data_IF_229457046589
#
_entry.id   IF_229457046589
#
_cell.length_a   1.000
_cell.length_b   1.000
_cell.length_c   1.000
_cell.angle_alpha   90.00
_cell.angle_beta   90.00
_cell.angle_gamma   90.00
#
_symmetry.space_group_name_H-M   'P 1'
#
loop_
_entity.id
_entity.type
_entity.pdbx_description
1 polymer ?
#
# COMPACT_ATOMS: atom_id res chain seq x y z
N UNK A 1 -29.85 21.27 -2.80
CA UNK A 1 -28.25 20.11 -3.53
C UNK A 1 -27.08 20.06 -1.98
N UNK A 2 -26.73 19.08 -1.73
CA UNK A 2 -26.40 18.81 -0.64
C UNK A 2 -24.51 19.04 -1.88
N UNK A 3 -23.86 19.99 -1.32
CA UNK A 3 -22.30 20.72 -2.05
C UNK A 3 -21.77 19.20 -1.75
N UNK A 4 -21.07 19.10 -2.98
CA UNK A 4 -19.81 17.93 -3.24
C UNK A 4 -18.79 17.26 -1.97
N UNK A 5 -18.54 18.48 -1.82
CA UNK A 5 -17.69 18.69 -0.16
C UNK A 5 -18.15 17.58 0.77
N UNK A 6 -19.47 17.65 1.42
CA UNK A 6 -20.23 16.73 2.33
C UNK A 6 -20.14 14.92 1.80
N UNK A 7 -20.21 15.02 0.56
CA UNK A 7 -20.05 13.46 -0.12
C UNK A 7 -18.51 12.97 -0.51
N UNK A 8 -17.48 13.92 -0.69
CA UNK A 8 -15.94 13.03 0.07
C UNK A 8 -15.70 12.99 0.96
N UNK A 9 -15.76 13.62 2.10
CA UNK A 9 -15.33 13.66 3.40
C UNK A 9 -16.38 12.55 4.04
N UNK A 10 -17.77 11.82 3.68
CA UNK A 10 -17.99 10.77 3.78
C UNK A 10 -17.81 9.42 3.47
N UNK A 11 -17.07 9.14 1.92
CA UNK A 11 -16.36 8.53 1.21
C UNK A 11 -14.84 8.08 2.49
N UNK A 12 -14.33 9.12 2.15
CA UNK A 12 -12.96 9.35 2.91
C UNK A 12 -13.20 8.52 4.32
N UNK A 13 -13.90 9.13 5.14
CA UNK A 13 -14.37 8.20 6.53
C UNK A 13 -14.86 6.95 6.40
N UNK A 14 -15.59 6.50 5.52
CA UNK A 14 -15.92 5.15 4.75
C UNK A 14 -14.67 4.14 4.37
N UNK A 15 -13.77 4.72 3.95
CA UNK A 15 -12.18 3.68 3.35
C UNK A 15 -11.63 4.09 4.97
N UNK A 16 -11.52 4.74 5.46
CA UNK A 16 -10.42 5.05 6.97
C UNK A 16 -11.29 3.58 8.18
N UNK A 17 -12.69 3.95 8.12
CA UNK A 17 -13.56 2.56 8.91
C UNK A 17 -13.27 1.17 8.60
N UNK A 18 -13.10 1.03 7.10
CA UNK A 18 -12.77 0.44 6.51
C UNK A 18 -11.41 -0.62 6.63
N UNK A 19 -9.89 0.45 6.65
CA UNK A 19 -8.94 0.31 6.57
C UNK A 19 -8.20 0.00 8.19
N UNK A 20 -9.24 0.67 9.32
CA UNK A 20 -9.20 0.13 10.46
C UNK A 20 -9.62 -0.80 11.47
N UNK A 21 -10.98 -1.50 10.30
CA UNK A 21 -11.43 -2.71 10.59
C UNK A 21 -10.74 -4.29 10.35
N UNK A 22 -9.14 -4.05 9.39
CA UNK A 22 -9.04 -5.02 9.20
C UNK A 22 -7.31 -5.01 9.82
N UNK A 23 -7.67 -6.13 10.49
CA UNK A 23 -6.14 -6.41 11.13
C UNK A 23 -5.69 -7.30 10.86
N UNK A 24 -5.78 -7.91 9.60
CA UNK A 24 -4.47 -8.44 8.89
C UNK A 24 -5.31 -9.09 7.65
N UNK A 25 -4.43 -9.13 6.60
CA UNK A 25 -4.73 -9.65 4.83
C UNK A 25 -4.04 -10.16 4.12
N UNK A 26 -4.06 -11.04 3.48
CA UNK A 26 -3.19 -11.54 2.36
C UNK A 26 -4.28 -10.98 0.86
N UNK A 27 -3.56 -10.92 0.02
CA UNK A 27 -3.65 -10.98 -1.59
C UNK A 27 -3.04 -10.82 -2.62
N UNK A 28 -2.91 -11.68 -3.78
CA UNK A 28 -2.05 -12.08 -4.70
C UNK A 28 -2.05 -10.15 -5.30
N UNK A 29 -1.07 -9.78 -5.75
CA UNK A 29 -0.67 -8.66 -6.67
C UNK A 29 -0.42 -8.25 -8.11
N UNK A 30 -0.83 -7.54 -8.86
CA UNK A 30 -0.01 -7.12 -9.91
C UNK A 30 0.04 -6.15 -9.54
N UNK A 31 1.78 -5.89 -10.24
CA UNK A 31 2.37 -4.23 -10.19
C UNK A 31 2.90 -3.78 -11.86
N UNK A 32 2.66 -2.68 -12.00
CA UNK A 32 2.85 -2.08 -13.52
C UNK A 32 3.63 -0.52 -13.02
N UNK A 33 4.61 -0.48 -13.95
CA UNK A 33 5.22 0.95 -13.57
C UNK A 33 5.37 1.35 -14.82
N UNK A 34 5.48 2.81 -15.27
CA UNK A 34 5.60 3.87 -16.26
C UNK A 34 6.35 3.53 -17.58
N UNK A 35 7.72 3.28 -16.79
CA UNK A 35 8.78 2.70 -17.08
C UNK A 35 9.14 1.25 -17.88
N UNK A 36 8.00 0.96 -18.07
CA UNK A 36 7.37 -0.70 -18.56
C UNK A 36 7.45 -1.81 -17.59
N UNK A 37 8.01 -1.39 -16.01
CA UNK A 37 8.32 -2.29 -15.42
C UNK A 37 7.05 -3.41 -15.41
N UNK A 38 6.69 -4.48 -15.01
CA UNK A 38 5.77 -5.21 -14.46
C UNK A 38 6.26 -6.95 -13.80
N UNK A 39 5.35 -6.86 -12.68
CA UNK A 39 5.82 -7.78 -11.54
C UNK A 39 4.17 -8.35 -10.94
N UNK A 40 4.54 -9.25 -10.58
CA UNK A 40 3.32 -10.13 -9.46
C UNK A 40 3.51 -10.51 -8.42
N UNK A 41 2.98 -11.46 -7.35
CA UNK A 41 3.49 -11.94 -6.13
C UNK A 41 2.15 -11.87 -5.43
N UNK A 42 2.80 -11.78 -3.97
CA UNK A 42 1.76 -11.95 -2.87
C UNK A 42 2.26 -11.12 -1.68
N UNK A 43 1.09 -10.56 -1.37
CA UNK A 43 0.88 -9.35 -0.26
C UNK A 43 0.91 -10.10 1.16
N UNK A 44 1.30 -9.89 1.98
CA UNK A 44 1.01 -9.87 3.06
C UNK A 44 0.99 -9.04 4.29
N UNK A 45 -0.12 -8.48 4.98
CA UNK A 45 -0.34 -7.21 5.83
C UNK A 45 -0.92 -7.64 7.47
N UNK A 46 -0.33 -7.26 8.11
CA UNK A 46 -0.41 -7.15 9.67
C UNK A 46 -0.29 -6.47 10.97
N UNK A 47 -1.88 -5.58 10.96
CA UNK A 47 -1.34 -4.54 11.39
C UNK A 47 -0.60 -4.42 12.59
N UNK A 48 -0.14 -3.88 13.47
CA UNK A 48 1.09 -3.52 14.36
C UNK A 48 2.61 -4.28 14.31
N UNK A 49 2.54 -5.20 13.53
CA UNK A 49 3.86 -6.44 12.84
C UNK A 49 3.95 -5.75 11.68
N UNK A 50 3.47 -5.74 10.27
CA UNK A 50 4.00 -5.24 9.41
C UNK A 50 3.23 -5.57 8.15
N UNK A 51 4.17 -5.69 6.92
CA UNK A 51 3.70 -6.03 5.70
C UNK A 51 4.90 -6.82 5.03
N UNK A 52 4.75 -7.66 4.17
CA UNK A 52 5.88 -8.40 3.20
C UNK A 52 5.09 -8.83 1.94
N UNK A 53 6.15 -8.47 0.72
CA UNK A 53 5.59 -8.59 -0.53
C UNK A 53 6.44 -9.50 -0.92
N UNK A 54 6.08 -10.50 -1.68
CA UNK A 54 7.09 -11.70 -2.01
C UNK A 54 6.55 -11.78 -3.81
N UNK A 55 8.03 -11.46 -4.50
CA UNK A 55 7.28 -11.13 -5.54
C UNK A 55 8.03 -12.67 -6.09
N UNK A 56 6.96 -13.04 -7.47
CA UNK A 56 6.90 -13.63 -8.05
C UNK A 56 8.21 -13.97 -8.89
N UNK A 57 8.82 -15.11 -9.29
CA UNK A 57 10.03 -15.32 -10.84
C UNK A 57 8.68 -14.87 -12.21
N UNK A 58 10.00 -14.35 -12.38
CA UNK A 58 11.18 -14.05 -12.78
C UNK A 58 12.18 -13.01 -11.63
N UNK A 59 11.13 -12.04 -10.69
CA UNK A 59 11.36 -10.88 -9.79
C UNK A 59 12.43 -11.61 -8.70
N UNK A 60 13.34 -11.06 -8.61
CA UNK A 60 13.73 -11.98 -7.33
C UNK A 60 13.60 -10.91 -5.91
N UNK A 61 12.61 -10.32 -5.74
CA UNK A 61 12.56 -9.26 -4.74
C UNK A 61 12.01 -9.81 -3.78
N UNK A 62 12.21 -9.32 -2.64
CA UNK A 62 11.43 -9.28 -1.43
C UNK A 62 11.73 -8.03 -0.58
N UNK A 63 10.32 -7.59 -0.48
CA UNK A 63 9.74 -6.18 0.52
C UNK A 63 9.51 -6.43 1.74
N UNK A 64 10.00 -6.14 2.97
CA UNK A 64 9.56 -6.72 4.20
C UNK A 64 9.88 -5.40 5.08
N UNK A 65 8.56 -5.03 5.53
CA UNK A 65 8.06 -3.65 6.49
C UNK A 65 8.07 -4.32 7.57
N UNK A 66 8.62 -3.58 8.53
CA UNK A 66 8.61 -4.44 10.31
C UNK A 66 9.40 -2.82 10.94
N UNK A 67 8.31 -3.02 12.54
CA UNK A 67 8.73 -1.71 13.39
C UNK A 67 9.18 -0.62 12.05
N UNK A 68 10.23 0.07 12.40
CA UNK A 68 10.56 1.33 11.81
C UNK A 68 11.21 1.26 10.44
N UNK A 69 11.27 0.31 9.56
CA UNK A 69 12.59 -0.35 8.72
C UNK A 69 11.09 -0.93 7.77
N UNK A 70 11.49 -0.79 6.61
CA UNK A 70 11.50 -1.32 5.08
C UNK A 70 13.06 -2.09 4.54
N UNK A 71 12.70 -3.32 4.54
CA UNK A 71 14.12 -4.24 4.61
C UNK A 71 13.90 -4.85 2.52
N UNK A 72 14.57 -4.19 2.23
CA UNK A 72 14.14 -4.92 0.04
C UNK A 72 15.28 -5.57 0.25
N UNK A 73 15.00 -6.61 -0.33
CA UNK A 73 16.33 -7.50 -0.43
C UNK A 73 15.95 -8.37 -1.88
N UNK A 74 17.05 -8.20 -2.66
CA UNK A 74 17.34 -9.33 -4.44
C UNK A 74 18.02 -10.51 -3.66
N UNK A 75 17.06 -11.95 -3.87
CA UNK A 75 17.44 -13.14 -3.81
C UNK A 75 18.48 -14.08 -4.24
N UNK A 76 18.56 -13.38 -5.73
CA UNK A 76 19.34 -13.98 -6.43
C UNK A 76 20.58 -13.27 -6.83
N UNK A 77 21.31 -11.36 -6.28
CA UNK A 77 22.12 -11.33 -6.14
C UNK A 77 22.73 -11.41 -4.43
N UNK A 78 21.77 -11.93 -3.21
CA UNK A 78 22.02 -12.02 -1.67
C UNK A 78 22.38 -10.73 -1.55
N UNK A 79 21.91 -9.77 -1.70
CA UNK A 79 21.99 -8.39 -1.60
C UNK A 79 20.33 -7.89 -0.07
N UNK A 80 20.55 -7.02 0.50
CA UNK A 80 19.31 -6.76 1.44
C UNK A 80 19.72 -5.26 1.64
N UNK A 81 19.03 -4.25 1.71
CA UNK A 81 19.08 -2.80 2.25
C UNK A 81 17.73 -2.36 3.07
N UNK A 82 17.96 -1.67 3.60
CA UNK A 82 17.31 -1.23 5.04
C UNK A 82 16.85 0.39 4.30
N UNK A 83 15.53 0.57 4.82
CA UNK A 83 14.80 2.34 4.37
C UNK A 83 14.28 2.68 5.84
N UNK A 84 14.25 3.75 6.08
CA UNK A 84 13.42 4.01 6.81
C UNK A 84 11.67 3.93 6.97
N UNK A 85 11.22 3.33 7.24
CA UNK A 85 9.45 2.95 7.00
C UNK A 85 8.58 4.35 7.27
N UNK A 86 8.71 5.43 7.80
CA UNK A 86 8.54 6.65 7.17
C UNK A 86 8.49 7.15 6.09
N UNK A 87 9.42 6.98 5.48
CA UNK A 87 9.47 7.22 3.87
C UNK A 87 8.48 6.94 2.85
N UNK A 88 7.88 5.75 3.30
CA UNK A 88 7.30 4.67 2.58
C UNK A 88 5.76 5.47 2.82
N UNK A 89 4.71 5.15 1.25
CA UNK A 89 3.68 5.44 1.84
C UNK A 89 2.87 4.46 2.34
N UNK A 90 3.25 3.14 3.23
CA UNK A 90 2.85 2.13 4.04
C UNK A 90 2.87 2.47 5.58
N UNK A 91 3.73 3.54 5.88
CA UNK A 91 3.46 3.92 7.27
C UNK A 91 2.68 4.28 8.13
N UNK A 92 1.25 4.70 7.09
CA UNK A 92 0.47 4.97 7.16
C UNK A 92 -0.80 3.57 7.40
N UNK A 93 -0.92 2.67 6.32
CA UNK A 93 -1.44 1.37 6.58
C UNK A 93 -1.02 0.96 7.41
N UNK A 94 -0.12 0.73 8.36
CA UNK A 94 0.64 -0.18 9.56
C UNK A 94 0.19 0.55 10.98
N UNK A 95 0.00 2.06 10.60
CA UNK A 95 -0.89 2.61 12.08
C UNK A 95 -2.02 1.73 12.57
N UNK A 96 -2.21 1.89 14.10
CA UNK A 96 -3.52 1.90 15.28
C UNK A 96 -4.52 2.50 14.57
N UNK A 97 -4.07 3.56 14.07
CA UNK A 97 -5.47 4.46 13.61
C UNK A 97 -4.97 5.02 12.29
N UNK A 98 -5.53 4.34 11.15
CA UNK A 98 -5.38 5.11 9.71
C UNK A 98 -5.86 6.47 9.77
N UNK A 99 -5.66 7.41 8.82
CA UNK A 99 -6.14 8.83 8.57
C UNK A 99 -5.48 8.97 7.14
N UNK A 100 -6.41 9.36 6.44
CA UNK A 100 -6.46 9.60 4.94
C UNK A 100 -6.58 11.08 4.73
N UNK A 101 -6.83 11.66 5.83
CA UNK A 101 -6.71 13.23 5.57
C UNK A 101 -5.50 13.56 6.86
N UNK A 102 -4.07 13.37 6.32
CA UNK A 102 -3.01 14.02 7.32
C UNK A 102 -2.83 15.15 7.26
N UNK A 103 -2.11 15.83 8.31
CA UNK A 103 -1.53 16.96 8.53
C UNK A 103 -0.48 17.07 7.00
N UNK A 104 -1.09 18.45 6.28
CA UNK A 104 0.44 18.88 5.23
C UNK A 104 0.16 17.87 3.78
N UNK A 105 -1.48 17.49 3.61
CA UNK A 105 -1.77 16.97 2.74
C UNK A 105 -3.52 17.38 2.26
N UNK A 106 -3.52 17.69 0.64
CA UNK A 106 -4.87 17.70 0.26
C UNK A 106 -5.74 16.48 0.36
N UNK A 107 -6.64 16.08 0.60
CA UNK A 107 -7.07 14.60 0.08
C UNK A 107 -8.77 15.28 -0.53
N UNK A 108 -8.83 14.97 -1.84
CA UNK A 108 -9.43 14.61 -2.35
C UNK A 108 -10.47 13.05 -2.83
N UNK A 109 -12.05 12.78 -2.76
CA UNK A 109 -12.26 11.20 -3.18
C UNK A 109 -13.64 11.77 -4.40
N UNK A 110 -13.19 10.89 -4.96
CA UNK A 110 -14.44 10.88 -6.38
C UNK A 110 -15.16 9.92 -6.59
N UNK A 111 -16.35 9.39 -6.78
CA UNK A 111 -16.91 7.93 -7.05
C UNK A 111 -17.02 8.44 -8.77
N UNK A 112 -16.21 7.26 -9.74
CA UNK A 112 -16.03 7.15 -10.81
C UNK A 112 -16.26 5.42 -11.14
N UNK A 113 -17.85 5.07 -12.04
CA UNK A 113 -17.85 3.68 -12.52
C UNK A 113 -18.01 2.59 -11.25
N UNK A 114 -18.51 3.02 -10.12
CA UNK A 114 -18.40 2.27 -9.18
C UNK A 114 -17.08 2.04 -8.26
N UNK A 115 -16.01 2.95 -8.85
CA UNK A 115 -14.51 2.79 -8.15
C UNK A 115 -15.05 3.87 -7.31
N UNK A 116 -14.61 3.91 -5.98
CA UNK A 116 -14.15 5.16 -5.15
C UNK A 116 -13.05 5.45 -5.25
N UNK A 117 -12.54 6.71 -5.79
CA UNK A 117 -10.87 6.98 -6.39
C UNK A 117 -10.62 8.24 -4.78
N UNK A 118 -9.48 7.61 -3.83
CA UNK A 118 -9.04 8.76 -3.03
C UNK A 118 -7.61 9.35 -3.64
N UNK A 119 -7.74 10.45 -3.87
CA UNK A 119 -6.14 10.78 -4.00
C UNK A 119 -5.77 11.79 -2.83
N UNK A 120 -4.27 11.77 -2.14
CA UNK A 120 -3.70 12.06 -1.26
C UNK A 120 -2.45 12.86 -1.58
N UNK A 121 -2.51 14.18 -1.63
CA UNK A 121 -1.23 15.56 -2.30
C UNK A 121 -0.94 15.52 -1.16
N UNK A 122 0.57 15.91 -1.02
CA UNK A 122 1.21 17.03 -0.15
C UNK A 122 1.20 18.35 -0.47
N UNK A 123 0.79 19.43 0.41
CA UNK A 123 0.56 20.79 -0.20
C UNK A 123 1.88 21.49 -0.09
N UNK A 124 2.79 20.94 0.23
CA UNK A 124 4.01 21.17 -0.17
C UNK A 124 5.37 20.79 -1.09
N UNK A 125 5.53 21.38 -2.35
CA UNK A 125 6.40 20.37 -2.99
C UNK A 125 5.59 18.85 -3.64
N UNK A 126 6.07 18.74 -5.44
CA UNK A 126 5.46 17.67 -5.97
C UNK A 126 6.06 15.98 -5.31
N UNK A 127 6.15 16.12 -4.17
CA UNK A 127 6.85 14.76 -3.35
C UNK A 127 5.48 13.81 -3.52
N UNK A 128 5.40 13.63 -4.78
CA UNK A 128 4.69 12.37 -5.33
C UNK A 128 2.82 12.42 -4.95
N UNK A 129 2.37 11.41 -5.68
CA UNK A 129 0.70 11.43 -5.53
C UNK A 129 0.82 10.09 -4.79
N UNK A 130 -0.46 9.53 -3.90
CA UNK A 130 -0.73 8.55 -3.76
C UNK A 130 -1.88 8.39 -3.97
N UNK A 131 -2.62 7.49 -4.49
CA UNK A 131 -3.89 7.42 -4.66
C UNK A 131 -4.31 6.21 -4.61
N UNK A 132 -5.78 6.12 -3.47
CA UNK A 132 -6.57 4.21 -3.79
C UNK A 132 -7.50 4.46 -3.91
N UNK A 133 -8.05 3.48 -4.60
CA UNK A 133 -9.39 2.79 -5.66
C UNK A 133 -9.74 1.57 -4.36
N UNK A 134 -11.09 1.93 -4.46
CA UNK A 134 -11.70 1.50 -3.68
C UNK A 134 -12.77 0.64 -4.50
N UNK A 135 -13.27 -0.62 -4.88
CA UNK A 135 -14.68 -1.21 -5.10
C UNK A 135 -15.81 -1.20 -4.35
N UNK A 136 -17.04 -0.29 -4.84
CA UNK A 136 -18.21 -0.23 -3.38
C UNK A 136 -19.03 -1.62 -2.58
N UNK A 137 -18.68 -2.69 -4.39
CA UNK A 137 -19.52 -4.18 -3.96
C UNK A 137 -19.01 -4.96 -4.16
N UNK A 138 -18.29 -5.72 -3.52
CA UNK A 138 -18.15 -5.41 -2.01
C UNK A 138 -17.09 -4.04 -1.63
N UNK A 139 -17.27 -3.23 -0.75
CA UNK A 139 -16.34 -2.30 -0.68
C UNK A 139 -14.95 -3.06 0.07
N UNK A 140 -13.86 -2.48 -0.67
CA UNK A 140 -12.97 -3.16 -0.38
C UNK A 140 -11.62 -2.28 -1.38
N UNK A 141 -10.24 -2.41 -1.07
CA UNK A 141 -9.01 -1.84 -1.12
C UNK A 141 -8.70 -2.58 -2.83
N UNK A 142 -8.97 -2.42 -3.70
CA UNK A 142 -8.61 -2.93 -4.81
C UNK A 142 -7.35 -2.39 -6.06
N UNK A 143 -6.93 -1.19 -5.66
CA UNK A 143 -5.84 -0.73 -6.16
C UNK A 143 -4.81 0.30 -5.48
N UNK A 144 -4.10 0.44 -5.44
CA UNK A 144 -3.31 2.05 -5.38
C UNK A 144 -2.42 2.40 -6.46
N UNK A 145 -2.23 3.98 -6.20
CA UNK A 145 -1.06 3.83 -6.96
C UNK A 145 -0.25 5.45 -6.87
N UNK A 146 1.13 4.72 -6.99
CA UNK A 146 2.09 6.29 -6.26
C UNK A 146 2.60 6.91 -7.65
N UNK A 147 2.83 7.79 -7.62
CA UNK A 147 3.60 8.71 -8.56
C UNK A 147 4.98 9.07 -7.65
N UNK A 148 5.84 8.99 -7.88
CA UNK A 148 7.73 9.81 -7.35
C UNK A 148 7.51 10.70 -7.42
N UNK A 149 8.44 11.25 -7.25
CA UNK A 149 8.94 12.69 -7.25
C UNK A 149 9.45 13.14 -8.31
N UNK A 150 9.87 11.90 -9.60
CA UNK A 150 10.50 12.06 -10.69
C UNK A 150 9.21 11.77 -11.87
N UNK A 151 8.17 11.78 -10.91
CA UNK A 151 7.11 11.35 -12.25
C UNK A 151 6.75 9.61 -12.77
N UNK A 152 7.19 9.06 -11.96
CA UNK A 152 7.80 7.34 -12.10
C UNK A 152 6.11 7.00 -11.59
N UNK A 153 5.30 6.28 -12.11
CA UNK A 153 3.79 6.02 -12.50
C UNK A 153 3.72 4.64 -11.58
N UNK A 154 3.79 4.19 -10.60
CA UNK A 154 3.45 2.76 -9.89
C UNK A 154 2.21 2.38 -9.55
N UNK A 155 1.73 1.11 -10.34
CA UNK A 155 0.88 1.21 -9.70
C UNK A 155 0.33 -1.03 -9.35
N UNK A 156 -0.17 -0.77 -7.87
CA UNK A 156 -0.40 -2.29 -7.78
C UNK A 156 -1.80 -2.47 -7.42
N UNK A 157 -2.63 -3.57 -8.18
CA UNK A 157 -3.56 -4.10 -8.51
C UNK A 157 -3.31 -5.47 -7.86
N UNK A 158 -4.63 -5.68 -6.47
CA UNK A 158 -5.23 -6.47 -5.60
C UNK A 158 -6.29 -7.57 -5.62
N UNK A 159 -5.54 -8.83 -5.57
CA UNK A 159 -6.94 -9.67 -6.24
C UNK A 159 -7.06 -10.82 -5.34
N UNK A 160 -7.99 -11.85 -4.70
CA UNK A 160 -7.55 -12.50 -4.23
C UNK A 160 -7.31 -12.20 -2.33
N UNK A 161 -7.82 -11.18 -2.21
CA UNK A 161 -8.05 -10.93 -0.57
C UNK A 161 -8.82 -12.06 0.63
N UNK A 162 -7.80 -12.19 1.22
CA UNK A 162 -8.59 -13.31 2.82
C UNK A 162 -8.07 -12.07 3.75
N UNK A 163 -9.25 -11.60 4.77
CA UNK A 163 -8.95 -11.10 5.51
C UNK A 163 -9.07 -12.13 6.80
N UNK A 164 -8.70 -11.15 7.82
CA UNK A 164 -8.33 -11.87 9.18
C UNK A 164 -7.85 -13.28 9.42
N UNK A 165 -7.27 -13.04 8.25
CA UNK A 165 -5.83 -14.82 8.28
C UNK A 165 -5.21 -14.47 9.83
N UNK A 166 -5.00 -15.62 9.80
CA UNK A 166 -3.59 -16.21 11.02
C UNK A 166 -2.03 -15.60 10.22
N UNK A 167 -1.61 -14.78 10.35
CA UNK A 167 -0.31 -14.85 10.19
C UNK A 167 0.93 -14.73 11.39
N UNK A 168 1.38 -15.64 11.28
CA UNK A 168 2.65 -15.43 12.31
C UNK A 168 3.65 -14.50 12.32
N UNK A 169 4.41 -14.02 13.27
CA UNK A 169 5.28 -13.39 13.53
C UNK A 169 6.96 -13.11 12.67
N UNK A 170 6.77 -14.63 12.15
CA UNK A 170 8.07 -15.06 11.22
C UNK A 170 7.51 -14.38 9.73
N UNK A 171 6.58 -14.47 9.67
CA UNK A 171 5.74 -14.01 7.84
C UNK A 171 6.38 -12.78 8.03
N UNK A 172 6.98 -11.90 8.55
CA UNK A 172 7.40 -10.45 8.95
C UNK A 172 9.22 -10.18 8.83
N UNK A 173 9.78 -11.20 8.10
CA UNK A 173 10.76 -11.53 8.76
C UNK A 173 11.88 -11.78 6.95
N UNK A 174 12.66 -10.93 7.02
CA UNK A 174 13.66 -11.15 5.65
C UNK A 174 14.10 -12.12 5.81
N UNK A 175 14.69 -13.34 4.59
CA UNK A 175 14.86 -13.95 3.97
C UNK A 175 16.63 -13.65 4.47
N UNK A 176 17.06 -15.18 5.11
CA UNK A 176 18.70 -14.96 5.37
C UNK A 176 19.32 -14.85 4.14
N UNK A 177 20.54 -14.14 4.33
CA UNK A 177 21.37 -13.33 2.77
C UNK A 177 22.66 -13.99 3.65
N UNK A 178 23.28 -14.98 2.53
CA UNK A 178 24.39 -15.40 2.66
C UNK A 178 25.57 -14.45 2.58
N UNK A 179 26.19 -13.94 3.57
CA UNK A 179 27.47 -13.51 4.03
C UNK A 179 28.59 -14.65 3.65
N UNK A 180 29.08 -13.46 2.71
CA UNK A 180 30.38 -14.44 2.22
C UNK A 180 31.13 -14.30 3.48
#
# INVERSE_FOLDING_TARGET
MVPAYVYSDNYIHTAEGWLNNINSMTADFIQVSSDGGYAEGKLFIKKNHGFRFEYAPPSPLLIVGRGNWVIVQDLEEQTSNNYPLYQTPFSRFLSDNVSLQPKGYETDAIVKNGILEIKIVPYEDNNGLLQLDFSQNPFQLRRWKIIDQIGTEIIVTLQNHKFNVQLPAKTFRGNPIKTE
#
